data_IF_447126092817
#
_entry.id   IF_447126092817
#
_cell.length_a   1.000
_cell.length_b   1.000
_cell.length_c   1.000
_cell.angle_alpha   90.00
_cell.angle_beta   90.00
_cell.angle_gamma   90.00
#
_symmetry.space_group_name_H-M   'P 1'
#
loop_
_entity.id
_entity.type
_entity.pdbx_description
1 polymer ?
#
# COMPACT_ATOMS: atom_id res chain seq x y z
N UNK A 1 22.62 -33.36 20.92
CA UNK A 1 21.38 -33.34 20.48
C UNK A 1 21.38 -33.14 18.85
N UNK A 2 20.86 -33.97 18.10
CA UNK A 2 20.37 -33.90 16.81
C UNK A 2 19.84 -32.33 16.58
N UNK A 3 19.94 -31.90 15.29
CA UNK A 3 19.66 -30.60 14.99
C UNK A 3 18.66 -31.30 13.56
N UNK A 4 18.04 -29.99 13.86
CA UNK A 4 17.11 -29.95 12.07
C UNK A 4 17.22 -28.40 11.53
N UNK A 5 17.10 -28.29 10.44
CA UNK A 5 17.43 -27.31 9.55
C UNK A 5 16.19 -26.94 8.54
N UNK A 6 15.56 -25.90 8.79
CA UNK A 6 14.00 -25.72 7.77
C UNK A 6 15.41 -24.54 6.89
N UNK A 7 15.40 -24.73 5.40
CA UNK A 7 15.86 -23.66 4.69
C UNK A 7 15.29 -23.18 3.22
N UNK A 8 15.68 -22.21 2.50
CA UNK A 8 15.32 -21.39 1.66
C UNK A 8 15.87 -21.83 0.38
N UNK A 9 16.01 -22.37 -0.58
CA UNK A 9 16.94 -22.12 -1.28
C UNK A 9 16.38 -21.34 -2.52
N UNK A 10 16.89 -20.37 -3.30
CA UNK A 10 16.50 -19.68 -4.21
C UNK A 10 17.25 -20.61 -5.54
N UNK A 11 16.43 -20.63 -6.90
CA UNK A 11 16.53 -21.63 -7.69
C UNK A 11 17.09 -20.30 -8.85
N UNK A 12 17.65 -20.88 -10.09
CA UNK A 12 17.65 -20.40 -10.85
C UNK A 12 16.31 -19.84 -12.50
N UNK A 13 15.28 -20.33 -12.11
CA UNK A 13 14.19 -19.51 -11.99
C UNK A 13 13.41 -18.58 -11.41
N UNK A 14 14.25 -17.97 -10.50
CA UNK A 14 13.50 -17.28 -9.33
C UNK A 14 12.79 -17.63 -8.45
N UNK A 15 12.52 -18.87 -8.67
CA UNK A 15 11.46 -19.91 -7.71
C UNK A 15 12.67 -20.07 -6.13
N UNK A 16 11.03 -20.52 -5.26
CA UNK A 16 12.29 -20.68 -4.02
C UNK A 16 11.99 -22.24 -3.58
N UNK A 17 12.44 -22.76 -3.25
CA UNK A 17 12.54 -24.07 -2.97
C UNK A 17 12.33 -24.49 -1.19
N UNK A 18 11.89 -24.86 -0.33
CA UNK A 18 11.90 -25.07 1.26
C UNK A 18 11.95 -26.56 1.50
N UNK A 19 12.85 -26.35 2.24
CA UNK A 19 13.07 -28.23 3.14
C UNK A 19 13.60 -28.51 4.22
N UNK A 20 13.75 -29.26 4.69
CA UNK A 20 14.19 -29.75 5.97
C UNK A 20 15.28 -30.79 5.68
N UNK A 21 16.52 -30.01 6.58
CA UNK A 21 17.73 -31.53 6.85
C UNK A 21 18.13 -31.55 7.98
N UNK A 22 18.91 -32.49 8.01
CA UNK A 22 19.99 -32.37 9.61
C UNK A 22 21.29 -31.27 9.22
N UNK A 23 21.17 -31.23 7.80
CA UNK A 23 22.99 -30.82 7.52
C UNK A 23 22.64 -29.91 6.17
N UNK A 24 22.23 -28.72 6.20
CA UNK A 24 21.85 -27.63 5.27
C UNK A 24 22.86 -27.28 4.13
N UNK A 25 24.34 -27.12 4.42
CA UNK A 25 25.17 -27.09 3.47
C UNK A 25 25.43 -28.01 2.63
N UNK A 26 25.24 -29.51 3.13
CA UNK A 26 25.87 -30.83 2.18
C UNK A 26 24.21 -30.76 1.87
N UNK A 27 23.11 -30.39 1.79
CA UNK A 27 22.09 -30.68 1.31
C UNK A 27 22.15 -29.33 -0.45
N UNK A 28 22.01 -28.13 -0.01
CA UNK A 28 22.45 -27.37 -0.68
C UNK A 28 23.43 -28.16 -1.93
N UNK A 29 24.60 -28.60 -1.65
CA UNK A 29 25.56 -28.96 -2.32
C UNK A 29 25.08 -30.21 -3.36
N UNK A 30 24.24 -31.53 -2.43
CA UNK A 30 23.48 -32.90 -3.08
C UNK A 30 22.74 -31.99 -4.31
N UNK A 31 21.86 -31.00 -3.96
CA UNK A 31 21.35 -30.40 -4.52
C UNK A 31 21.70 -29.98 -6.49
N UNK A 32 22.58 -29.26 -6.18
CA UNK A 32 23.46 -28.61 -7.12
C UNK A 32 24.12 -30.00 -8.14
N UNK A 33 24.42 -30.85 -7.25
CA UNK A 33 25.41 -32.19 -7.65
C UNK A 33 24.22 -32.80 -8.51
N UNK A 34 23.02 -32.72 -8.49
CA UNK A 34 21.92 -33.31 -8.58
C UNK A 34 21.69 -35.17 -8.97
N UNK A 35 21.95 -35.50 -7.78
CA UNK A 35 22.15 -36.63 -7.54
C UNK A 35 20.82 -37.21 -7.38
N UNK A 36 19.70 -36.48 -7.05
CA UNK A 36 18.09 -36.89 -7.26
C UNK A 36 17.65 -36.67 -8.75
N UNK A 37 17.45 -37.44 -9.78
CA UNK A 37 16.69 -37.22 -10.82
C UNK A 37 15.27 -36.55 -10.84
N UNK A 38 14.61 -36.44 -9.68
CA UNK A 38 13.15 -36.57 -9.42
C UNK A 38 12.91 -35.65 -8.10
N UNK A 39 14.00 -34.72 -7.67
CA UNK A 39 13.66 -33.76 -7.32
C UNK A 39 13.41 -32.29 -7.73
N UNK A 40 12.62 -31.36 -7.28
CA UNK A 40 11.73 -30.33 -7.88
C UNK A 40 13.06 -29.14 -8.42
N UNK A 41 14.25 -29.31 -7.73
CA UNK A 41 15.57 -28.92 -7.54
C UNK A 41 16.07 -28.88 -9.04
N UNK A 42 15.78 -30.09 -9.21
CA UNK A 42 16.99 -30.64 -10.18
C UNK A 42 17.00 -30.06 -11.49
N UNK A 43 16.07 -29.62 -12.09
CA UNK A 43 16.08 -28.65 -13.21
C UNK A 43 15.99 -26.95 -13.35
N UNK A 44 16.01 -26.84 -12.36
CA UNK A 44 16.39 -25.49 -11.45
C UNK A 44 17.47 -24.69 -10.66
N UNK A 45 18.49 -25.66 -11.01
CA UNK A 45 20.27 -25.57 -10.58
C UNK A 45 20.24 -24.13 -11.84
N UNK A 46 21.89 -23.93 -11.55
CA UNK A 46 22.19 -23.90 -9.23
C UNK A 46 21.44 -23.13 -8.36
N UNK A 47 20.92 -23.78 -7.57
CA UNK A 47 20.38 -23.22 -6.18
C UNK A 47 21.30 -22.47 -5.38
N UNK A 48 21.17 -21.54 -4.49
CA UNK A 48 21.71 -20.87 -3.64
C UNK A 48 20.80 -21.27 -2.24
N UNK A 49 21.76 -21.37 -1.40
CA UNK A 49 20.78 -21.66 0.29
C UNK A 49 21.06 -19.30 0.61
N UNK A 50 19.61 -19.05 0.74
CA UNK A 50 19.34 -17.57 1.28
C UNK A 50 19.10 -17.66 2.52
N UNK A 51 18.27 -18.89 2.88
CA UNK A 51 18.12 -18.74 4.40
C UNK A 51 17.48 -20.06 5.01
N UNK A 52 17.83 -20.43 6.89
CA UNK A 52 17.77 -21.00 7.18
C UNK A 52 17.45 -20.92 8.68
N UNK A 53 17.02 -21.60 9.22
CA UNK A 53 16.97 -21.79 10.85
C UNK A 53 17.04 -23.07 11.27
N UNK A 54 17.40 -23.34 12.75
CA UNK A 54 17.66 -24.44 13.50
C UNK A 54 16.34 -24.57 14.30
N UNK A 55 16.22 -26.10 14.75
CA UNK A 55 15.73 -26.19 15.48
C UNK A 55 15.85 -27.99 16.31
N UNK A 56 15.55 -27.95 17.69
CA UNK A 56 15.79 -29.10 18.32
C UNK A 56 14.49 -30.31 18.27
N UNK A 57 13.66 -29.78 17.24
CA UNK A 57 12.64 -31.03 17.96
C UNK A 57 12.45 -31.07 16.42
N UNK A 58 11.95 -32.38 15.91
CA UNK A 58 11.49 -32.04 14.15
C UNK A 58 10.13 -31.72 13.83
N UNK A 59 9.26 -32.07 15.22
CA UNK A 59 7.95 -31.81 15.05
C UNK A 59 7.76 -29.77 14.49
N UNK A 60 8.89 -29.06 15.26
CA UNK A 60 8.68 -27.95 15.42
C UNK A 60 9.41 -27.33 13.91
N UNK A 61 10.60 -27.72 12.99
CA UNK A 61 10.69 -27.69 11.62
C UNK A 61 9.73 -28.16 10.85
N UNK A 62 8.91 -29.36 11.27
CA UNK A 62 8.00 -29.70 10.07
C UNK A 62 6.78 -28.65 9.82
N UNK A 63 6.28 -27.89 11.29
CA UNK A 63 5.58 -27.10 11.23
C UNK A 63 5.69 -25.49 10.85
N UNK A 64 7.19 -25.32 10.84
CA UNK A 64 7.89 -24.17 10.41
C UNK A 64 8.05 -24.39 8.58
N UNK A 65 8.57 -25.36 8.15
CA UNK A 65 8.06 -25.69 6.90
C UNK A 65 6.81 -25.85 6.48
N UNK A 66 6.07 -26.43 6.53
CA UNK A 66 4.74 -26.15 6.22
C UNK A 66 4.51 -24.66 6.15
N UNK A 67 4.30 -23.85 6.93
CA UNK A 67 3.89 -22.47 7.74
C UNK A 67 4.51 -21.56 6.26
N UNK A 68 6.43 -21.35 6.20
CA UNK A 68 6.68 -21.15 4.93
C UNK A 68 6.74 -21.37 3.48
N UNK A 69 5.77 -22.77 3.73
CA UNK A 69 5.74 -23.14 1.98
C UNK A 69 5.01 -22.10 1.45
N UNK A 70 3.35 -22.41 2.53
CA UNK A 70 1.87 -21.91 2.97
C UNK A 70 2.17 -19.63 2.04
N UNK A 71 3.53 -19.77 2.40
CA UNK A 71 3.76 -17.96 2.19
C UNK A 71 3.78 -17.24 1.18
N UNK A 72 3.33 -16.24 1.16
CA UNK A 72 3.35 -15.73 -0.34
C UNK A 72 4.93 -15.02 -0.83
N UNK A 73 5.24 -15.24 -2.17
CA UNK A 73 6.74 -14.62 -2.65
C UNK A 73 7.11 -13.63 -1.76
N UNK A 74 6.27 -12.50 -1.39
CA UNK A 74 6.68 -11.42 -0.72
C UNK A 74 7.32 -11.60 0.92
N UNK A 75 5.90 -12.36 1.47
CA UNK A 75 6.47 -12.61 2.90
C UNK A 75 7.56 -13.60 2.65
N UNK A 76 7.83 -14.51 1.61
CA UNK A 76 9.32 -15.01 2.30
C UNK A 76 10.75 -14.30 1.61
N UNK A 77 10.24 -13.49 0.85
CA UNK A 77 11.30 -12.88 0.37
C UNK A 77 11.87 -11.76 1.77
N UNK A 78 10.58 -10.86 2.21
CA UNK A 78 11.19 -10.16 3.66
C UNK A 78 11.85 -10.99 4.57
N UNK A 79 11.61 -12.11 4.79
CA UNK A 79 11.99 -13.25 5.38
C UNK A 79 13.76 -13.05 5.89
N UNK A 80 13.94 -13.36 4.62
CA UNK A 80 15.57 -13.61 3.67
C UNK A 80 16.06 -12.35 3.77
N UNK A 81 15.45 -11.18 4.05
CA UNK A 81 15.97 -9.85 3.89
C UNK A 81 16.10 -9.48 5.52
N UNK A 82 15.13 -10.22 6.46
CA UNK A 82 15.67 -9.49 7.73
C UNK A 82 14.56 -8.56 8.17
N UNK A 83 13.61 -8.42 6.97
CA UNK A 83 12.50 -7.51 7.21
C UNK A 83 11.72 -7.77 7.87
N UNK A 84 11.45 -8.01 9.22
CA UNK A 84 10.89 -9.08 10.23
C UNK A 84 9.09 -8.04 10.36
N UNK A 85 9.56 -6.80 10.88
CA UNK A 85 8.42 -6.12 10.77
C UNK A 85 7.99 -6.11 9.88
N UNK A 86 7.70 -6.92 7.95
CA UNK A 86 6.62 -6.81 7.73
C UNK A 86 6.34 -7.94 7.35
N UNK A 87 6.52 -9.09 8.36
CA UNK A 87 5.78 -10.04 7.94
C UNK A 87 4.40 -10.18 8.53
N UNK A 88 3.90 -9.38 9.75
CA UNK A 88 2.58 -9.35 9.55
C UNK A 88 1.63 -8.80 8.83
N UNK A 89 2.32 -7.44 8.45
CA UNK A 89 1.60 -6.22 6.95
C UNK A 89 1.34 -7.07 5.87
N UNK A 90 2.31 -8.38 5.63
CA UNK A 90 1.81 -9.01 4.13
C UNK A 90 1.27 -10.21 4.61
N UNK A 91 0.70 -10.48 6.01
CA UNK A 91 -0.70 -11.53 6.13
C UNK A 91 -1.87 -11.04 5.16
N UNK A 92 -2.00 -12.46 4.53
CA UNK A 92 -3.73 -12.25 4.06
C UNK A 92 -4.41 -11.69 4.88
N UNK A 93 -4.14 -11.37 5.98
CA UNK A 93 -5.72 -11.05 7.00
C UNK A 93 -5.38 -9.87 7.19
N UNK A 94 -4.35 -9.46 7.24
CA UNK A 94 -4.04 -8.08 7.54
C UNK A 94 -4.03 -7.30 6.32
N UNK A 95 -3.89 -7.63 5.08
CA UNK A 95 -4.07 -7.16 4.04
C UNK A 95 -5.84 -7.33 3.65
N UNK A 96 -6.52 -8.33 3.69
CA UNK A 96 -8.30 -8.06 3.86
C UNK A 96 -8.47 -7.14 4.84
N UNK A 97 -7.65 -6.79 6.15
CA UNK A 97 -8.13 -5.66 6.77
C UNK A 97 -8.13 -4.68 6.29
N UNK A 98 -7.00 -4.26 5.90
CA UNK A 98 -6.17 -2.95 4.84
C UNK A 98 -7.27 -2.74 3.73
N UNK A 99 -7.71 -3.69 2.82
CA UNK A 99 -8.74 -3.68 2.23
C UNK A 99 -10.28 -3.01 2.53
N UNK A 100 -10.64 -3.37 3.77
CA UNK A 100 -11.98 -2.89 4.40
C UNK A 100 -12.13 -1.82 5.01
N UNK A 101 -11.16 -1.44 5.42
CA UNK A 101 -10.37 -0.28 5.90
C UNK A 101 -10.55 0.93 4.90
N UNK A 102 -9.62 0.89 4.39
CA UNK A 102 -9.83 1.76 2.85
C UNK A 102 -11.30 1.60 1.93
N UNK A 103 -12.46 0.59 1.94
CA UNK A 103 -13.32 1.16 1.39
C UNK A 103 -14.24 1.86 2.63
N UNK A 104 -14.04 1.03 4.12
CA UNK A 104 -14.55 2.04 4.67
C UNK A 104 -14.07 3.48 4.77
N UNK A 105 -13.51 4.39 5.03
CA UNK A 105 -12.61 5.45 4.89
C UNK A 105 -13.31 6.18 3.44
N UNK A 106 -13.53 5.64 2.06
CA UNK A 106 -14.38 6.31 1.33
C UNK A 106 -15.56 6.20 1.80
N UNK A 107 -16.25 5.41 2.14
CA UNK A 107 -18.02 5.62 2.92
C UNK A 107 -18.01 6.76 4.08
N UNK A 108 -16.98 7.35 4.52
CA UNK A 108 -16.80 8.49 5.94
C UNK A 108 -16.48 9.56 5.09
N UNK A 109 -16.03 9.43 3.93
CA UNK A 109 -16.10 11.01 3.09
C UNK A 109 -17.22 11.84 2.87
N UNK A 110 -17.40 13.32 3.75
CA UNK A 110 -18.42 13.84 3.39
C UNK A 110 -18.95 14.55 2.02
N UNK A 111 -18.41 14.05 1.13
CA UNK A 111 -18.82 14.18 -0.68
C UNK A 111 -19.62 13.28 -1.19
N UNK A 112 -20.15 13.62 -1.84
CA UNK A 112 -20.86 12.98 -2.80
C UNK A 112 -20.91 13.78 -4.46
N UNK A 113 -21.29 12.85 -5.33
CA UNK A 113 -21.25 13.25 -6.64
C UNK A 113 -22.21 14.52 -7.01
N UNK A 114 -21.71 15.47 -7.71
CA UNK A 114 -20.43 15.61 -8.75
C UNK A 114 -18.91 15.82 -8.07
N UNK A 115 -18.89 16.28 -6.90
CA UNK A 115 -17.63 16.63 -6.02
C UNK A 115 -16.83 15.47 -5.21
N UNK A 116 -16.85 14.00 -5.28
CA UNK A 116 -16.43 12.99 -4.67
C UNK A 116 -15.51 12.89 -5.83
N UNK A 117 -14.08 13.25 -5.50
CA UNK A 117 -12.87 12.96 -6.11
C UNK A 117 -11.66 11.82 -5.67
N UNK A 118 -12.12 10.63 -5.36
CA UNK A 118 -11.96 9.60 -4.96
C UNK A 118 -12.41 8.23 -5.10
N UNK A 119 -11.67 7.25 -6.32
CA UNK A 119 -12.01 6.66 -6.83
C UNK A 119 -11.63 5.20 -5.73
N UNK A 120 -10.29 5.21 -5.79
CA UNK A 120 -9.69 3.81 -4.59
C UNK A 120 -8.77 4.95 -3.44
N UNK A 121 -8.36 4.16 -2.92
CA UNK A 121 -7.16 3.94 -1.80
C UNK A 121 -6.23 3.17 -2.21
N UNK A 122 -5.40 2.89 -2.85
CA UNK A 122 -4.25 1.80 -3.01
C UNK A 122 -3.28 1.45 -1.88
N UNK A 123 -3.29 2.40 -1.06
CA UNK A 123 -2.04 2.58 0.42
C UNK A 123 -2.41 3.69 1.12
N UNK A 124 -2.86 3.23 2.29
CA UNK A 124 -2.58 4.03 3.61
C UNK A 124 -2.13 4.06 5.11
N UNK A 125 -1.16 4.41 5.32
CA UNK A 125 -1.14 4.08 6.99
C UNK A 125 -0.66 5.72 7.30
N UNK A 126 -0.24 5.65 8.99
CA UNK A 126 -0.13 6.77 9.85
C UNK A 126 0.97 8.03 9.49
N UNK A 127 1.34 7.75 8.30
CA UNK A 127 2.27 8.73 7.63
C UNK A 127 2.09 8.87 6.34
N UNK A 128 1.63 7.93 5.20
CA UNK A 128 1.26 8.49 4.46
C UNK A 128 -0.48 7.75 3.19
N UNK A 129 -0.61 8.46 2.17
CA UNK A 129 -1.82 8.03 1.35
C UNK A 129 -1.26 7.87 0.40
N UNK A 130 -2.28 6.81 -0.32
CA UNK A 130 -2.37 7.06 -1.62
C UNK A 130 -3.35 6.52 -2.74
N UNK A 131 -3.99 7.21 -3.30
CA UNK A 131 -5.08 7.24 -3.89
C UNK A 131 -5.37 7.73 -5.38
N UNK A 132 -6.27 7.06 -6.09
CA UNK A 132 -6.72 7.37 -7.48
C UNK A 132 -7.91 8.06 -7.79
N UNK A 133 -7.86 8.83 -9.11
CA UNK A 133 -9.78 9.41 -9.03
C UNK A 133 -9.49 9.45 -10.88
N UNK A 134 -10.63 9.18 -11.61
CA UNK A 134 -10.89 9.17 -13.08
C UNK A 134 -11.38 10.45 -13.45
N UNK A 135 -11.42 11.69 -13.67
CA UNK A 135 -11.46 12.84 -14.50
C UNK A 135 -12.47 12.53 -15.77
N UNK A 136 -13.92 11.77 -15.36
CA UNK A 136 -14.58 11.74 -16.45
C UNK A 136 -15.19 12.79 -17.37
N UNK A 137 -15.03 12.14 -19.19
CA UNK A 137 -14.73 13.15 -19.44
C UNK A 137 -16.75 13.89 -19.91
N UNK A 138 -17.46 13.43 -19.02
CA UNK A 138 -18.50 14.06 -18.73
C UNK A 138 -18.91 14.71 -17.34
N UNK A 139 -17.83 15.54 -16.76
CA UNK A 139 -17.84 16.30 -16.06
C UNK A 139 -18.34 17.98 -16.04
N UNK A 140 -19.18 18.18 -15.62
CA UNK A 140 -20.02 19.67 -16.16
C UNK A 140 -18.48 20.62 -16.25
N UNK A 141 -18.26 20.85 -15.48
CA UNK A 141 -16.87 21.71 -15.73
C UNK A 141 -15.91 21.68 -17.17
N UNK A 142 -15.92 20.88 -17.77
CA UNK A 142 -15.78 20.77 -18.93
C UNK A 142 -16.43 21.09 -20.21
N UNK A 143 -17.33 21.50 -19.82
CA UNK A 143 -18.65 22.42 -20.64
C UNK A 143 -17.88 24.01 -21.14
N UNK A 144 -17.38 24.54 -19.69
CA UNK A 144 -16.76 25.73 -19.51
C UNK A 144 -15.29 26.07 -19.76
N UNK A 145 -14.45 24.42 -19.10
CA UNK A 145 -12.72 24.66 -19.36
C UNK A 145 -12.61 23.63 -20.01
N UNK A 146 -12.45 24.00 -21.41
CA UNK A 146 -12.18 25.51 -21.99
C UNK A 146 -13.08 25.34 -23.22
N UNK A 147 -14.16 26.25 -23.98
CA UNK A 147 -14.55 25.87 -24.98
C UNK A 147 -13.55 25.51 -25.99
N UNK A 148 -14.12 24.52 -26.79
CA UNK A 148 -12.79 23.53 -27.84
C UNK A 148 -11.65 23.23 -27.42
N UNK A 149 -11.34 23.12 -25.82
CA UNK A 149 -10.33 22.71 -25.20
C UNK A 149 -10.49 22.14 -24.28
N UNK A 150 -11.31 21.27 -23.31
CA UNK A 150 -11.42 20.94 -22.39
C UNK A 150 -10.13 20.63 -21.21
N UNK A 151 -10.23 21.34 -20.31
CA UNK A 151 -9.13 21.03 -19.25
C UNK A 151 -9.34 20.64 -17.98
N UNK A 152 -8.80 20.18 -17.38
CA UNK A 152 -9.53 20.01 -15.92
C UNK A 152 -9.07 21.36 -15.10
N UNK A 153 -9.77 21.91 -14.29
CA UNK A 153 -9.05 23.26 -13.72
C UNK A 153 -8.31 22.82 -12.81
N UNK A 154 -7.29 23.80 -12.19
CA UNK A 154 -6.01 23.65 -11.39
C UNK A 154 -6.95 23.30 -9.90
N UNK A 155 -7.95 24.32 -9.78
CA UNK A 155 -8.61 24.33 -8.61
C UNK A 155 -9.16 23.05 -7.98
N UNK A 156 -9.71 22.11 -9.20
CA UNK A 156 -10.84 20.67 -9.41
C UNK A 156 -9.49 19.64 -8.69
N UNK A 157 -8.10 19.82 -9.33
CA UNK A 157 -7.08 19.41 -9.23
C UNK A 157 -6.55 19.13 -7.66
N UNK A 158 -6.53 20.44 -7.33
CA UNK A 158 -6.16 20.87 -5.66
C UNK A 158 -7.35 20.10 -4.76
N UNK A 159 -8.29 20.05 -5.14
CA UNK A 159 -9.62 19.30 -4.45
C UNK A 159 -9.38 18.17 -4.47
N UNK A 160 -9.29 17.33 -5.43
CA UNK A 160 -8.44 15.41 -5.65
C UNK A 160 -7.65 15.62 -4.48
N UNK A 161 -6.66 16.52 -4.95
CA UNK A 161 -5.01 16.24 -3.91
C UNK A 161 -5.58 16.33 -2.60
N UNK A 162 -6.90 16.97 -2.18
CA UNK A 162 -7.23 17.45 -0.63
C UNK A 162 -7.79 16.52 -0.39
N UNK A 163 -9.24 15.78 -0.86
CA UNK A 163 -9.95 14.21 -0.80
C UNK A 163 -8.81 13.45 -0.19
N UNK A 164 -7.93 13.24 -1.13
CA UNK A 164 -7.20 11.67 -1.36
C UNK A 164 -6.05 12.08 -0.02
N UNK A 165 -5.30 13.19 -0.05
CA UNK A 165 -4.26 13.35 0.65
C UNK A 165 -4.82 14.27 1.66
N UNK A 166 -5.87 14.98 1.87
CA UNK A 166 -5.86 15.02 3.85
C UNK A 166 -6.94 14.49 4.46
N UNK A 167 -8.32 14.64 3.36
CA UNK A 167 -9.11 14.03 4.27
C UNK A 167 -8.94 12.62 4.54
N UNK A 168 -8.71 11.62 3.33
CA UNK A 168 -8.66 10.52 3.42
C UNK A 168 -7.88 9.86 4.88
N UNK A 169 -6.63 10.45 4.79
CA UNK A 169 -5.76 10.52 5.85
C UNK A 169 -5.73 10.76 7.15
N UNK A 170 -6.51 11.68 7.34
CA UNK A 170 -7.44 12.55 8.40
C UNK A 170 -8.58 11.68 9.10
N UNK A 171 -9.56 10.97 8.56
CA UNK A 171 -10.60 9.97 8.68
C UNK A 171 -9.30 8.44 9.73
N UNK A 172 -8.54 8.61 8.45
CA UNK A 172 -7.58 7.29 9.07
C UNK A 172 -6.78 7.92 10.64
N UNK A 173 -6.70 8.76 10.55
CA UNK A 173 -6.03 9.25 11.97
C UNK A 173 -6.58 9.80 12.65
N UNK A 174 -7.95 9.72 13.18
CA UNK A 174 -9.03 10.25 13.79
C UNK A 174 -9.69 9.02 14.40
N UNK A 175 -8.99 7.59 13.58
CA UNK A 175 -8.79 6.33 14.62
C UNK A 175 -10.34 6.31 15.75
N UNK A 176 -11.46 5.21 15.00
CA UNK A 176 -12.03 4.20 15.49
C UNK A 176 -13.16 4.42 14.36
N UNK A 177 -13.54 2.81 14.12
CA UNK A 177 -14.94 3.16 13.46
C UNK A 177 -16.48 3.49 14.31
N UNK A 178 -16.11 3.14 15.62
CA UNK A 178 -16.64 3.97 16.76
C UNK A 178 -16.94 4.88 17.01
N UNK A 179 -15.77 5.61 16.55
CA UNK A 179 -15.05 7.27 16.33
C UNK A 179 -16.70 7.78 15.66
N UNK A 180 -17.39 7.34 14.78
CA UNK A 180 -17.76 7.68 13.77
C UNK A 180 -19.17 7.54 13.15
N UNK A 181 -19.22 6.42 14.77
CA UNK A 181 -20.88 6.16 15.03
C UNK A 181 -21.98 7.45 15.33
N UNK A 182 -22.66 7.86 14.33
CA UNK A 182 -23.34 8.87 14.33
C UNK A 182 -23.10 10.03 14.03
N UNK A 183 -21.73 10.27 14.10
CA UNK A 183 -21.09 11.86 14.49
C UNK A 183 -20.69 12.32 12.48
N UNK A 184 -21.14 13.31 12.77
CA UNK A 184 -20.18 14.01 11.08
C UNK A 184 -19.06 14.90 11.38
N UNK A 185 -17.65 14.29 10.64
CA UNK A 185 -16.69 15.09 10.20
C UNK A 185 -16.95 15.85 9.45
N UNK A 186 -16.72 17.33 9.88
CA UNK A 186 -16.38 18.81 9.98
C UNK A 186 -14.83 18.70 9.52
N UNK A 187 -15.26 19.20 8.08
CA UNK A 187 -13.75 19.57 7.82
C UNK A 187 -13.29 20.55 7.14
N UNK A 188 -12.16 21.48 7.35
CA UNK A 188 -12.13 22.85 6.57
C UNK A 188 -10.81 22.87 6.27
N UNK A 189 -10.64 23.45 4.98
CA UNK A 189 -9.29 23.54 4.07
C UNK A 189 -8.70 24.38 5.10
N UNK A 190 -7.68 25.15 5.28
CA UNK A 190 -6.86 25.93 6.26
C UNK A 190 -5.86 26.28 5.17
N UNK A 191 -5.18 25.77 4.34
CA UNK A 191 -4.28 26.81 3.73
C UNK A 191 -3.64 25.58 2.41
N UNK A 192 -3.63 25.91 1.41
CA UNK A 192 -3.33 25.60 0.27
C UNK A 192 -2.18 26.54 -1.09
N UNK A 193 -1.23 25.50 -0.70
CA UNK A 193 -0.28 26.19 -1.72
C UNK A 193 0.23 24.99 -2.90
N UNK A 194 0.00 25.44 -3.94
CA UNK A 194 0.16 24.53 -5.41
C UNK A 194 1.07 25.02 -6.31
N UNK A 195 1.58 23.80 -7.06
CA UNK A 195 2.35 24.46 -8.22
C UNK A 195 1.74 23.04 -9.43
N UNK A 196 1.48 23.84 -10.47
CA UNK A 196 1.19 22.42 -11.89
C UNK A 196 2.11 22.96 -12.68
N UNK A 197 2.48 21.44 -12.93
CA UNK A 197 3.61 21.41 -14.23
C UNK A 197 2.80 21.30 -15.58
N UNK A 198 1.82 19.84 -15.68
CA UNK A 198 1.22 19.48 -16.61
C UNK A 198 -0.44 19.87 -16.48
N UNK A 199 -1.37 19.50 -17.45
CA UNK A 199 -2.49 19.55 -17.82
C UNK A 199 -3.16 18.25 -17.66
N UNK A 200 -4.32 17.74 -17.21
CA UNK A 200 -4.91 16.61 -17.20
C UNK A 200 -5.89 16.88 -18.08
N UNK A 201 -6.21 16.17 -19.25
CA UNK A 201 -7.57 16.02 -20.13
C UNK A 201 -8.85 15.09 -19.66
N UNK A 202 -10.04 15.47 -20.49
CA UNK A 202 -10.92 14.45 -20.22
C UNK A 202 -10.50 13.38 -20.21
N UNK A 203 -11.05 12.21 -19.44
CA UNK A 203 -11.14 10.81 -19.50
C UNK A 203 -9.83 10.43 -18.75
N UNK A 204 -8.73 11.03 -18.51
CA UNK A 204 -7.57 10.51 -17.49
C UNK A 204 -7.40 10.43 -16.35
N UNK A 205 -7.07 9.34 -16.23
CA UNK A 205 -6.85 8.60 -14.52
C UNK A 205 -5.81 9.47 -13.95
N UNK A 206 -6.28 10.22 -12.57
CA UNK A 206 -4.89 11.01 -11.80
C UNK A 206 -4.58 9.38 -10.69
N UNK A 207 -2.69 9.42 -10.21
CA UNK A 207 -2.41 9.47 -9.31
C UNK A 207 -2.29 10.31 -7.98
N UNK A 208 -2.65 10.20 -6.76
CA UNK A 208 -2.41 11.37 -5.79
C UNK A 208 -1.58 10.30 -4.69
N UNK A 209 -0.58 10.77 -4.42
CA UNK A 209 0.14 10.63 -2.87
C UNK A 209 0.57 11.53 -2.21
N UNK A 210 0.39 11.54 -1.02
CA UNK A 210 0.35 12.47 0.40
C UNK A 210 1.51 11.29 1.26
N UNK A 211 2.16 12.38 1.91
CA UNK A 211 2.89 12.22 3.06
C UNK A 211 2.65 13.48 3.94
N UNK A 212 2.17 12.71 5.39
CA UNK A 212 1.95 13.58 6.62
C UNK A 212 3.18 14.26 7.17
N UNK A 213 3.22 15.89 6.82
CA UNK A 213 4.11 16.26 7.26
C UNK A 213 3.74 16.86 8.97
N UNK A 214 2.68 16.81 9.39
CA UNK A 214 2.55 16.69 11.04
C UNK A 214 1.33 16.70 11.13
N UNK A 215 0.54 16.20 12.35
CA UNK A 215 -1.17 16.02 12.64
C UNK A 215 -1.04 16.37 14.06
N UNK A 216 -1.70 17.53 13.98
CA UNK A 216 -1.43 18.08 16.07
C UNK A 216 -2.71 18.89 15.84
N UNK A 217 -3.59 19.27 17.20
CA UNK A 217 -4.92 19.71 17.42
C UNK A 217 -5.85 19.59 16.21
N UNK A 218 -6.09 18.65 15.98
CA UNK A 218 -6.93 18.32 14.65
C UNK A 218 -6.48 18.82 13.44
N UNK A 219 -5.13 19.55 13.05
CA UNK A 219 -4.76 20.08 12.34
C UNK A 219 -3.77 19.21 10.96
N UNK A 220 -4.71 18.79 10.15
CA UNK A 220 -3.22 18.16 9.61
C UNK A 220 -2.76 18.54 8.49
N UNK A 221 -1.40 18.56 8.06
CA UNK A 221 -0.36 19.37 7.13
C UNK A 221 0.33 18.01 6.33
N UNK A 222 -0.31 18.12 5.07
CA UNK A 222 0.03 17.16 4.00
C UNK A 222 1.34 17.42 2.99
N UNK A 223 2.71 16.99 2.36
CA UNK A 223 3.00 17.13 1.14
C UNK A 223 2.05 16.32 0.26
N UNK A 224 1.61 16.85 -0.74
CA UNK A 224 0.85 16.23 -2.00
C UNK A 224 1.85 16.21 -3.05
N UNK A 225 1.63 15.02 -4.01
CA UNK A 225 2.17 14.97 -5.36
C UNK A 225 0.71 14.28 -5.85
N UNK A 226 0.55 14.60 -7.64
CA UNK A 226 -0.63 14.52 -8.57
C UNK A 226 0.52 14.06 -9.80
N UNK A 227 0.10 12.27 -10.48
CA UNK A 227 0.39 11.60 -11.45
C UNK A 227 -0.53 11.58 -12.71
N UNK A 228 -0.27 11.61 -13.54
CA UNK A 228 -1.23 11.38 -15.06
C UNK A 228 -0.66 9.42 -15.02
N UNK A 229 -1.44 9.65 -15.73
CA UNK A 229 -1.45 7.62 -16.53
C UNK A 229 0.13 7.24 -17.01
N UNK A 230 1.18 8.72 -17.59
CA UNK A 230 2.55 8.41 -17.85
C UNK A 230 3.22 8.27 -16.87
N UNK A 231 2.39 8.39 -15.63
CA UNK A 231 3.73 8.83 -14.50
C UNK A 231 4.35 9.92 -14.51
N UNK A 232 3.97 10.51 -15.25
CA UNK A 232 4.81 11.98 -15.18
C UNK A 232 3.95 13.25 -14.06
N UNK A 233 4.47 14.00 -13.33
CA UNK A 233 4.39 14.72 -12.39
C UNK A 233 3.30 16.13 -12.96
N UNK A 234 2.23 16.00 -12.54
CA UNK A 234 0.62 16.97 -13.13
C UNK A 234 1.40 18.08 -11.99
N UNK A 235 0.70 18.11 -10.58
CA UNK A 235 1.45 19.18 -9.54
C UNK A 235 1.60 18.55 -8.38
N UNK A 236 2.25 19.23 -7.47
CA UNK A 236 2.89 19.03 -6.13
C UNK A 236 2.53 20.34 -5.14
N UNK A 237 2.17 20.05 -4.29
CA UNK A 237 2.15 21.06 -3.33
C UNK A 237 2.66 20.44 -1.40
N UNK A 238 1.83 21.58 -0.86
CA UNK A 238 1.80 21.29 0.32
C UNK A 238 0.12 22.07 0.72
N UNK A 239 -0.56 21.01 1.60
CA UNK A 239 -2.08 21.04 1.93
C UNK A 239 -2.37 21.12 3.48
N UNK A 240 -3.45 21.76 3.71
CA UNK A 240 -3.39 21.41 5.42
C UNK A 240 -5.05 21.68 5.39
N UNK A 241 -5.49 20.83 6.68
CA UNK A 241 -7.02 20.80 6.85
C UNK A 241 -7.35 20.76 8.33
N UNK A 242 -8.01 21.38 8.99
CA UNK A 242 -9.05 21.21 10.38
C UNK A 242 -9.85 19.47 9.89
N UNK A 243 -9.62 18.80 10.78
CA UNK A 243 -11.06 17.38 11.31
C UNK A 243 -11.40 17.45 12.45
N UNK A 244 -12.35 17.59 12.71
CA UNK A 244 -13.47 17.23 13.84
C UNK A 244 -14.28 17.23 13.85
N UNK A 245 -14.37 16.03 15.08
CA UNK A 245 -15.84 15.94 15.19
C UNK A 245 -16.96 16.42 15.96
N UNK A 246 -18.15 16.29 15.69
CA UNK A 246 -19.22 17.14 16.08
C UNK A 246 -19.04 17.22 17.93
N UNK A 247 -18.24 16.14 18.79
CA UNK A 247 -17.94 16.73 20.08
C UNK A 247 -17.35 17.88 20.60
N UNK A 248 -16.00 17.75 19.30
CA UNK A 248 -15.40 19.16 19.51
C UNK A 248 -15.66 20.85 19.13
N UNK A 249 -16.99 20.87 19.48
CA UNK A 249 -17.60 22.02 19.00
C UNK A 249 -18.86 22.13 20.09
N UNK A 250 -18.32 22.37 21.59
CA UNK A 250 -19.05 23.50 22.03
C UNK A 250 -18.63 24.65 21.72
#
# INVERSE_FOLDING_TARGET
MKKYFVYILSCSDDSYYIGITNDVFERELQHNQGMDTKAYTFTRRPVQLVWYQDFLNPEEAIAREKQLKGWSRKKKHALINGDYDMLPKLSKNSLRQAQTDNKWIITKLPYSHPFLFVDALNHIDENSVEGTYNFNKNLDFYNGHFKGFPVTPGVILTECCAQIGVVSLGIYLLGDKNSFDGKRLNIAMSSSEMEFYLPVFPGETVKVTSKKVYFRFNKLKCQVKMFNTANKLVCKGILAGMLKTDEDGK
#
